data_IF_936214610365
#
_entry.id   IF_936214610365
#
_cell.length_a   1.000
_cell.length_b   1.000
_cell.length_c   1.000
_cell.angle_alpha   90.00
_cell.angle_beta   90.00
_cell.angle_gamma   90.00
#
_symmetry.space_group_name_H-M   'P 1'
#
loop_
_entity.id
_entity.type
_entity.pdbx_description
1 polymer ?
#
# COMPACT_ATOMS: atom_id res chain seq x y z
N UNK A 1 -19.99 -2.10 -15.84
CA UNK A 1 -17.89 -1.90 -15.94
C UNK A 1 -17.93 -2.12 -14.02
N UNK A 2 -17.32 -3.36 -14.30
CA UNK A 2 -16.55 -3.89 -13.42
C UNK A 2 -15.40 -3.14 -13.37
N UNK A 3 -14.60 -2.37 -12.79
CA UNK A 3 -13.44 -2.50 -12.26
C UNK A 3 -12.37 -3.05 -12.21
N UNK A 4 -12.88 -4.33 -11.77
CA UNK A 4 -12.11 -5.53 -11.25
C UNK A 4 -12.86 -6.41 -11.32
N UNK A 5 -12.30 -7.76 -12.02
CA UNK A 5 -12.78 -9.20 -11.96
C UNK A 5 -11.81 -10.01 -11.18
N UNK A 6 -12.25 -10.53 -10.53
CA UNK A 6 -11.68 -11.14 -8.94
C UNK A 6 -12.46 -12.71 -9.48
N UNK A 7 -11.30 -13.31 -9.26
CA UNK A 7 -11.69 -15.25 -9.49
C UNK A 7 -11.73 -15.36 -7.86
N UNK A 8 -12.57 -15.97 -7.59
CA UNK A 8 -13.58 -16.14 -5.93
C UNK A 8 -12.85 -17.11 -5.34
N UNK A 9 -11.57 -16.92 -5.20
CA UNK A 9 -10.43 -18.04 -4.57
C UNK A 9 -10.01 -17.90 -2.99
N UNK A 10 -9.66 -16.45 -2.98
CA UNK A 10 -9.50 -16.34 -1.54
C UNK A 10 -11.00 -15.10 -0.34
N UNK A 11 -11.07 -16.49 0.28
CA UNK A 11 -11.88 -15.80 1.52
C UNK A 11 -11.44 -15.96 2.64
N UNK A 12 -10.33 -15.57 3.16
CA UNK A 12 -9.68 -14.98 4.02
C UNK A 12 -9.47 -14.09 4.34
N UNK A 13 -9.69 -13.35 5.98
CA UNK A 13 -9.99 -12.35 6.08
C UNK A 13 -8.77 -10.67 6.51
N UNK A 14 -9.43 -9.33 6.35
CA UNK A 14 -8.37 -8.49 6.25
C UNK A 14 -7.77 -7.88 4.83
N UNK A 15 -8.39 -6.96 4.43
CA UNK A 15 -7.85 -6.19 3.46
C UNK A 15 -7.86 -4.63 3.96
N UNK A 16 -5.59 -4.79 3.67
CA UNK A 16 -5.60 -3.28 4.05
C UNK A 16 -5.83 -2.49 2.64
N UNK A 17 -6.29 -1.31 2.87
CA UNK A 17 -6.53 -0.11 2.13
C UNK A 17 -5.43 0.83 2.28
N UNK A 18 -4.82 0.96 1.11
CA UNK A 18 -3.30 1.68 1.26
C UNK A 18 -4.02 3.10 0.07
N UNK A 19 -4.01 3.89 0.41
CA UNK A 19 -4.04 5.34 -0.19
C UNK A 19 -2.90 5.72 -0.43
N UNK A 20 -2.09 5.66 -1.97
CA UNK A 20 -0.58 6.03 -1.99
C UNK A 20 -0.58 7.45 -1.63
N UNK A 21 0.47 7.85 -1.65
CA UNK A 21 1.17 9.31 -1.45
C UNK A 21 1.26 9.95 -2.02
N UNK A 22 1.02 10.73 -3.23
CA UNK A 22 1.44 11.47 -4.10
C UNK A 22 2.46 12.55 -3.73
N UNK A 23 3.48 12.48 -3.71
CA UNK A 23 4.85 13.14 -2.92
C UNK A 23 4.98 13.65 -1.65
N UNK A 24 5.88 13.73 -1.25
CA UNK A 24 6.15 13.90 0.24
C UNK A 24 6.19 15.65 0.21
N UNK A 25 5.23 15.69 0.98
CA UNK A 25 4.93 17.07 1.64
C UNK A 25 5.35 16.81 2.93
N UNK A 26 6.03 17.61 3.87
CA UNK A 26 6.36 17.46 5.65
C UNK A 26 5.37 17.11 6.12
N UNK A 27 4.03 17.23 5.85
CA UNK A 27 2.80 17.06 6.71
C UNK A 27 1.79 15.83 6.02
N UNK A 28 2.44 15.38 5.28
CA UNK A 28 1.59 14.42 3.97
C UNK A 28 1.08 13.07 5.20
N UNK A 29 -0.03 12.17 5.67
CA UNK A 29 0.02 11.49 5.97
C UNK A 29 -1.34 10.85 4.93
N UNK A 30 -1.18 9.40 5.66
CA UNK A 30 -1.99 8.61 4.36
C UNK A 30 -2.86 7.81 5.89
N UNK A 31 -4.25 7.51 6.09
CA UNK A 31 -4.74 6.89 6.93
C UNK A 31 -5.02 4.89 6.55
N UNK A 32 -4.30 3.90 6.80
CA UNK A 32 -5.01 2.85 6.81
C UNK A 32 -5.41 2.70 7.69
N UNK A 33 -6.35 1.39 7.51
CA UNK A 33 -7.57 1.15 8.28
C UNK A 33 -6.76 -0.52 8.94
N UNK A 34 -6.10 -0.68 9.97
CA UNK A 34 -5.83 -1.69 11.00
C UNK A 34 -6.49 -1.93 11.81
N UNK A 35 -7.22 -3.15 12.15
CA UNK A 35 -7.66 -4.20 12.75
C UNK A 35 -9.15 -3.24 13.35
N UNK A 36 -9.51 -2.53 12.55
CA UNK A 36 -10.96 -1.80 12.49
C UNK A 36 -10.89 -0.26 12.72
N UNK A 37 -9.77 0.05 12.77
CA UNK A 37 -9.00 1.06 13.37
C UNK A 37 -8.54 2.02 12.65
N UNK A 38 -8.56 3.67 12.24
CA UNK A 38 -8.10 4.15 10.85
C UNK A 38 -6.71 5.10 11.79
N UNK A 39 -5.37 4.43 11.42
CA UNK A 39 -4.17 5.23 11.99
C UNK A 39 -3.46 6.11 10.67
N UNK A 40 -3.10 7.60 11.24
CA UNK A 40 -2.20 7.99 10.63
C UNK A 40 -0.65 7.46 10.43
N UNK A 41 -0.21 7.39 8.99
CA UNK A 41 0.81 6.51 8.78
C UNK A 41 1.90 8.14 7.86
N UNK A 42 3.26 8.38 8.33
CA UNK A 42 3.77 9.02 7.72
C UNK A 42 4.78 8.66 6.49
N UNK A 43 5.43 8.59 5.54
CA UNK A 43 5.87 8.18 4.53
C UNK A 43 7.50 8.70 5.17
N UNK A 44 8.31 7.81 5.49
CA UNK A 44 9.56 7.68 6.57
C UNK A 44 10.77 7.78 5.20
N UNK A 45 10.17 6.75 4.17
CA UNK A 45 10.98 6.16 3.26
C UNK A 45 10.87 5.74 1.65
N UNK A 46 11.07 5.67 0.68
CA UNK A 46 10.66 5.17 -0.61
C UNK A 46 11.70 5.36 -1.59
N UNK A 47 11.32 4.44 -2.27
CA UNK A 47 12.70 4.21 -3.52
C UNK A 47 12.25 3.33 -4.40
N UNK A 48 13.14 2.95 -5.83
CA UNK A 48 12.54 2.47 -6.63
C UNK A 48 11.81 3.21 -7.87
N UNK A 49 11.33 1.93 -8.77
CA UNK A 49 10.55 3.03 -10.09
C UNK A 49 9.43 3.28 -9.75
N UNK A 50 9.02 5.03 -9.84
CA UNK A 50 7.95 5.89 -9.84
C UNK A 50 6.78 5.18 -10.79
N UNK A 51 5.65 5.39 -10.34
CA UNK A 51 4.39 5.32 -10.41
C UNK A 51 3.15 6.22 -9.76
N UNK A 52 2.51 6.95 -11.28
CA UNK A 52 2.02 7.75 -10.66
C UNK A 52 2.02 8.71 -9.03
N UNK A 53 3.35 9.10 -8.98
CA UNK A 53 3.36 9.91 -7.48
C UNK A 53 3.95 8.72 -6.58
N UNK A 54 4.26 7.64 -6.49
CA UNK A 54 4.41 6.73 -5.75
C UNK A 54 6.17 6.05 -6.45
N UNK A 55 6.66 5.01 -5.58
CA UNK A 55 7.84 4.43 -5.58
C UNK A 55 7.33 2.83 -5.55
N UNK A 56 7.62 1.89 -5.74
CA UNK A 56 7.44 0.32 -6.18
C UNK A 56 7.93 -0.18 -4.30
N UNK A 57 8.96 0.49 -4.12
CA UNK A 57 9.34 0.62 -2.44
C UNK A 57 8.72 1.86 -1.47
N UNK A 58 7.87 1.43 -0.50
CA UNK A 58 7.68 2.61 0.49
C UNK A 58 7.51 2.05 1.88
N UNK A 59 8.16 2.96 2.62
CA UNK A 59 8.18 2.57 4.20
C UNK A 59 7.76 3.57 4.87
N UNK A 60 6.81 3.04 6.06
CA UNK A 60 5.82 4.15 7.05
C UNK A 60 5.58 4.02 8.07
N UNK A 61 5.67 4.91 8.86
CA UNK A 61 5.58 4.62 10.53
C UNK A 61 4.65 5.79 10.81
N UNK A 62 3.83 5.08 11.89
CA UNK A 62 2.66 5.65 13.02
C UNK A 62 3.69 7.02 13.84
N UNK A 63 2.79 7.61 14.44
CA UNK A 63 3.03 8.84 14.97
C UNK A 63 4.02 8.71 16.19
N UNK A 64 3.87 7.54 16.35
CA UNK A 64 4.44 6.84 17.49
C UNK A 64 5.93 5.79 17.44
N UNK A 65 6.02 5.88 16.44
CA UNK A 65 6.38 5.02 15.78
C UNK A 65 6.71 3.56 16.50
N UNK A 66 5.67 3.06 16.87
CA UNK A 66 5.55 1.63 17.48
C UNK A 66 4.93 0.81 16.05
N UNK A 67 4.50 1.16 15.13
CA UNK A 67 4.34 0.38 13.81
C UNK A 67 4.88 0.57 12.71
N UNK A 68 5.51 -0.09 11.83
CA UNK A 68 5.88 -0.20 10.80
C UNK A 68 5.62 -0.88 9.74
N UNK A 69 5.66 -0.09 8.54
CA UNK A 69 4.83 -0.73 7.20
C UNK A 69 5.83 -0.65 6.46
N UNK A 70 6.59 -1.74 5.70
CA UNK A 70 7.61 -1.57 4.20
C UNK A 70 5.82 -2.24 3.12
N UNK A 71 5.46 -1.46 1.90
CA UNK A 71 5.34 -2.14 1.05
C UNK A 71 5.90 -1.96 0.08
N UNK A 72 5.84 -3.43 -0.70
CA UNK A 72 6.85 -3.41 -1.94
C UNK A 72 5.56 -3.93 -2.78
N UNK A 73 5.68 -3.34 -3.65
CA UNK A 73 5.09 -3.76 -5.26
C UNK A 73 5.98 -3.72 -6.17
N UNK A 74 5.21 -4.89 -7.30
CA UNK A 74 5.77 -4.90 -8.46
C UNK A 74 4.91 -4.24 -9.79
N UNK A 75 5.03 -3.73 -10.66
CA UNK A 75 4.12 -3.26 -11.45
C UNK A 75 4.33 -4.25 -12.73
N UNK A 76 2.91 -4.23 -12.90
CA UNK A 76 2.73 -5.00 -14.04
C UNK A 76 3.08 -4.44 -15.33
N UNK A 77 2.42 -4.85 -16.55
CA UNK A 77 2.61 -4.15 -17.85
C UNK A 77 1.71 -2.77 -17.98
N UNK A 78 1.94 -1.90 -18.72
CA UNK A 78 1.30 -0.62 -18.91
C UNK A 78 -0.35 -0.90 -19.29
N UNK A 79 -1.58 -0.71 -18.52
CA UNK A 79 -2.94 -1.45 -19.43
C UNK A 79 -3.36 -0.44 -20.15
N UNK A 80 -4.58 -0.48 -20.95
CA UNK A 80 -4.76 0.38 -22.28
C UNK A 80 -5.75 1.55 -21.86
N UNK A 81 -6.23 1.60 -20.36
CA UNK A 81 -6.70 2.50 -20.25
C UNK A 81 -5.87 3.46 -18.76
N UNK A 82 -4.44 4.07 -18.88
CA UNK A 82 -3.57 4.54 -17.76
C UNK A 82 -3.60 3.85 -16.54
N UNK A 83 -4.01 2.89 -16.57
CA UNK A 83 -3.77 1.94 -14.98
C UNK A 83 -2.78 1.11 -14.94
N UNK A 84 -2.12 0.76 -14.02
CA UNK A 84 -0.88 -0.05 -13.81
C UNK A 84 -1.53 -0.94 -12.80
N UNK A 85 -1.64 -2.80 -12.57
CA UNK A 85 -1.72 -3.69 -11.72
C UNK A 85 -0.95 -3.40 -10.85
N UNK A 86 -1.00 -3.35 -9.75
CA UNK A 86 -0.18 -2.99 -8.90
C UNK A 86 -0.09 -4.83 -7.62
N UNK A 87 0.85 -5.56 -7.71
CA UNK A 87 0.66 -7.07 -7.11
C UNK A 87 2.11 -6.61 -6.22
N UNK A 88 1.52 -7.50 -4.32
CA UNK A 88 2.76 -6.93 -3.63
C UNK A 88 2.96 -7.44 -2.37
N UNK A 89 3.62 -7.04 -1.49
CA UNK A 89 3.67 -7.23 -0.37
C UNK A 89 3.43 -6.15 0.79
N UNK A 90 2.88 -6.18 2.08
CA UNK A 90 2.66 -5.58 3.06
C UNK A 90 3.55 -6.11 4.04
N UNK A 91 4.70 -5.94 4.78
CA UNK A 91 5.16 -6.17 6.09
C UNK A 91 4.91 -5.16 7.05
N UNK A 92 3.95 -5.69 8.11
CA UNK A 92 3.73 -4.90 9.18
C UNK A 92 4.41 -5.62 10.00
N UNK A 93 5.47 -4.53 10.81
CA UNK A 93 6.06 -4.39 12.45
C UNK A 93 5.21 -3.76 13.46
N UNK A 94 4.68 -4.75 14.78
CA UNK A 94 4.07 -4.24 15.43
C UNK A 94 4.38 -5.29 16.84
N UNK A 95 5.03 -4.47 17.89
CA UNK A 95 5.23 -5.49 19.24
C UNK A 95 6.68 -6.87 19.29
N UNK A 96 7.47 -6.34 17.96
CA UNK A 96 8.41 -7.20 17.90
C UNK A 96 8.07 -8.52 16.67
N UNK A 97 6.52 -8.68 16.71
CA UNK A 97 6.57 -9.12 15.36
C UNK A 97 6.09 -8.61 14.33
N UNK A 98 6.07 -9.45 12.93
CA UNK A 98 6.25 -9.39 11.86
C UNK A 98 4.52 -9.98 11.53
N UNK A 99 4.30 -9.10 10.30
CA UNK A 99 2.89 -9.76 10.13
C UNK A 99 2.84 -9.53 8.18
N UNK A 100 2.72 -10.33 7.04
CA UNK A 100 3.01 -10.13 5.81
C UNK A 100 1.42 -10.13 5.02
N UNK A 101 1.13 -9.32 4.28
CA UNK A 101 -0.16 -9.14 4.18
C UNK A 101 0.23 -8.76 2.86
N UNK A 102 -0.54 -9.61 1.86
CA UNK A 102 -0.53 -9.80 -0.09
C UNK A 102 -1.21 -8.51 -0.01
N UNK A 103 -0.57 -7.27 -0.68
CA UNK A 103 -1.18 -6.00 -1.53
C UNK A 103 -1.81 -6.72 -3.12
N UNK A 104 -2.71 -6.14 -3.23
CA UNK A 104 -3.57 -6.07 -4.49
C UNK A 104 -4.27 -4.57 -4.96
N UNK A 105 -3.82 -4.11 -6.15
CA UNK A 105 -4.16 -2.81 -6.66
C UNK A 105 -4.29 -2.33 -7.45
N UNK A 106 -4.84 -1.53 -8.24
CA UNK A 106 -4.66 -0.48 -9.65
C UNK A 106 -4.38 0.70 -9.42
N UNK A 107 -3.04 0.80 -10.04
CA UNK A 107 -2.79 2.66 -9.88
C UNK A 107 -2.99 3.54 -11.40
N UNK A 108 -3.93 4.07 -11.22
CA UNK A 108 -4.37 4.77 -12.59
C UNK A 108 -4.94 6.34 -12.23
N UNK A 109 -5.25 7.00 -13.26
CA UNK A 109 -5.38 8.67 -13.55
C UNK A 109 -6.97 8.57 -13.19
#
# INVERSE_FOLDING_TARGET
>A
MTLWHRDDGLRSARYLFFNGLAQPSADAVTLMKLNGEFIRFRRIAASGDEFYGQQTLQIFASPDNTIKLQVNVTLGEPGEIESVSVEGTLQLQQNGGMTEIPVLGDAGC
#
